data_IF_491962079823
#
_entry.id   IF_491962079823
#
_cell.length_a   1.000
_cell.length_b   1.000
_cell.length_c   1.000
_cell.angle_alpha   90.00
_cell.angle_beta   90.00
_cell.angle_gamma   90.00
#
_symmetry.space_group_name_H-M   'P 1'
#
loop_
_entity.id
_entity.type
_entity.pdbx_description
1 polymer ?
#
# COMPACT_ATOMS: atom_id res chain seq x y z
N UNK A 1 5.89 1.63 11.11
CA UNK A 1 5.47 1.31 10.45
C UNK A 1 3.70 1.40 10.43
N UNK A 2 3.21 1.92 9.48
CA UNK A 2 1.48 2.31 9.81
C UNK A 2 0.92 0.77 10.02
N UNK A 3 -0.19 0.64 11.04
CA UNK A 3 -0.85 -0.43 10.99
C UNK A 3 -0.96 -1.15 9.45
N UNK A 4 -1.01 -2.52 9.62
CA UNK A 4 -0.61 -3.18 8.86
C UNK A 4 -1.83 -3.93 8.24
N UNK A 5 -2.46 -3.72 7.69
CA UNK A 5 -3.78 -3.94 7.05
C UNK A 5 -4.21 -4.57 5.93
N UNK A 6 -5.50 -5.51 5.16
CA UNK A 6 -5.41 -5.77 3.99
C UNK A 6 -5.79 -4.56 3.29
N UNK A 7 -5.73 -4.71 1.72
CA UNK A 7 -6.83 -4.32 0.81
C UNK A 7 -7.53 -5.10 0.21
N UNK A 8 -7.66 -6.58 0.41
CA UNK A 8 -8.67 -7.57 -0.33
C UNK A 8 -9.61 -8.58 0.90
N UNK A 9 -8.56 -8.93 2.10
CA UNK A 9 -9.28 -9.45 2.92
C UNK A 9 -10.02 -9.15 3.71
N UNK A 10 -10.90 -9.54 4.38
CA UNK A 10 -11.46 -8.54 5.56
C UNK A 10 -11.30 -9.65 6.98
N UNK A 11 -10.76 -10.67 6.97
CA UNK A 11 -10.32 -11.73 7.60
C UNK A 11 -9.09 -12.12 7.81
N UNK A 12 -8.57 -13.17 9.00
CA UNK A 12 -7.11 -13.52 9.01
C UNK A 12 -7.51 -15.06 8.47
N UNK A 13 -6.09 -15.18 7.36
CA UNK A 13 -6.72 -16.72 7.04
C UNK A 13 -6.67 -17.91 8.44
N UNK A 14 -5.72 -17.71 9.39
CA UNK A 14 -5.27 -18.48 10.57
C UNK A 14 -6.39 -18.45 11.20
N UNK A 15 -6.64 -17.29 12.19
CA UNK A 15 -7.83 -17.21 13.11
C UNK A 15 -9.03 -16.91 12.51
N UNK A 16 -9.32 -16.85 11.12
CA UNK A 16 -10.96 -15.92 11.14
C UNK A 16 -11.03 -14.96 11.41
N UNK A 17 -10.38 -13.52 12.41
CA UNK A 17 -10.50 -12.95 12.79
C UNK A 17 -11.02 -11.32 12.03
N UNK A 18 -11.33 -10.95 12.06
CA UNK A 18 -11.82 -9.46 11.31
C UNK A 18 -10.51 -8.66 11.55
N UNK A 19 -9.90 -8.02 10.26
CA UNK A 19 -9.22 -7.19 10.27
C UNK A 19 -9.57 -5.51 10.73
N UNK A 20 -9.96 -4.78 11.35
CA UNK A 20 -10.55 -4.02 11.22
C UNK A 20 -10.54 -2.72 10.50
N UNK A 21 -9.15 -2.41 10.44
CA UNK A 21 -8.98 -1.26 8.70
C UNK A 21 -8.83 -1.39 7.66
N UNK A 22 -9.87 -2.59 6.55
CA UNK A 22 -9.58 -2.72 5.50
C UNK A 22 -10.37 -1.51 4.82
N UNK A 23 -10.19 -1.85 3.26
CA UNK A 23 -11.38 -0.38 2.53
C UNK A 23 -13.27 -0.83 2.77
N UNK A 24 -13.09 -1.89 2.76
CA UNK A 24 -14.37 -3.03 3.24
C UNK A 24 -14.80 -2.41 4.36
N UNK A 25 -14.87 -2.55 5.24
CA UNK A 25 -14.69 -2.38 6.78
C UNK A 25 -14.67 -0.76 7.07
N UNK A 26 -13.58 -0.26 6.57
CA UNK A 26 -14.21 1.39 6.64
C UNK A 26 -15.19 1.76 5.43
N UNK A 27 -15.58 1.95 4.61
CA UNK A 27 -16.41 1.90 3.87
C UNK A 27 -17.84 1.74 4.66
N UNK A 28 -18.04 0.47 4.58
CA UNK A 28 -19.39 0.09 5.46
C UNK A 28 -19.54 0.99 6.75
N UNK A 29 -18.66 0.74 7.81
CA UNK A 29 -18.58 1.66 8.88
C UNK A 29 -19.29 3.05 8.65
N UNK A 30 -18.57 4.24 7.27
CA UNK A 30 -19.19 5.24 7.25
C UNK A 30 -20.35 4.89 6.66
N UNK A 31 -21.04 4.45 5.78
CA UNK A 31 -22.31 4.51 5.24
C UNK A 31 -23.09 3.39 6.23
N UNK A 32 -22.81 2.55 7.88
CA UNK A 32 -23.79 2.71 8.36
C UNK A 32 -23.42 3.95 9.90
N UNK A 33 -23.09 4.33 9.42
CA UNK A 33 -22.62 5.82 10.40
C UNK A 33 -23.68 6.87 9.91
N UNK A 34 -24.35 6.47 8.82
CA UNK A 34 -24.96 7.71 7.88
C UNK A 34 -26.56 7.84 8.97
N UNK A 35 -27.22 8.66 8.14
CA UNK A 35 -28.74 9.09 9.46
C UNK A 35 -29.51 8.22 8.30
N UNK A 36 -30.44 7.68 9.28
CA UNK A 36 -31.63 6.71 9.17
C UNK A 36 -32.56 7.58 7.49
N UNK A 37 -32.58 8.67 7.59
CA UNK A 37 -33.40 9.32 6.20
C UNK A 37 -32.68 9.27 5.20
N UNK A 38 -31.35 9.52 4.95
CA UNK A 38 -30.43 9.37 4.22
C UNK A 38 -30.16 7.97 3.84
N UNK A 39 -30.09 6.73 4.65
CA UNK A 39 -30.37 5.58 4.69
C UNK A 39 -31.64 5.02 3.98
N UNK A 40 -32.52 5.66 4.30
CA UNK A 40 -33.93 5.46 3.41
C UNK A 40 -34.14 5.63 2.51
N UNK A 41 -33.77 6.86 2.06
CA UNK A 41 -33.54 7.19 0.29
C UNK A 41 -32.67 7.33 -0.70
N UNK A 42 -31.39 6.17 -0.31
CA UNK A 42 -30.10 5.52 -0.83
C UNK A 42 -29.80 4.53 -0.53
N UNK A 43 -30.19 3.88 0.34
CA UNK A 43 -29.96 2.45 0.58
C UNK A 43 -31.29 1.25 0.07
N UNK A 44 -30.79 0.09 -0.53
CA UNK A 44 -32.30 -0.94 -0.42
C UNK A 44 -32.70 -1.04 0.63
N UNK A 45 -34.02 -1.25 0.47
CA UNK A 45 -35.31 -1.83 1.41
C UNK A 45 -35.07 -2.86 1.85
N UNK A 46 -35.44 -2.54 3.30
CA UNK A 46 -34.71 -3.63 4.46
C UNK A 46 -33.28 -3.27 5.04
N UNK A 47 -32.32 -2.07 4.68
CA UNK A 47 -31.10 -2.19 5.18
C UNK A 47 -30.96 -2.15 6.66
N UNK A 48 -32.07 -1.05 6.65
CA UNK A 48 -32.48 -0.40 8.11
C UNK A 48 -32.70 -1.78 9.18
N UNK A 49 -33.60 -2.34 8.45
CA UNK A 49 -33.86 -3.47 9.58
C UNK A 49 -33.19 -4.95 9.55
N UNK A 50 -31.96 -4.30 8.82
CA UNK A 50 -30.40 -4.96 8.68
C UNK A 50 -31.46 -6.69 8.24
N UNK A 51 -31.88 -6.66 6.95
CA UNK A 51 -31.99 -7.66 6.46
C UNK A 51 -30.99 -8.22 5.54
N UNK A 52 -30.88 -9.16 5.69
CA UNK A 52 -29.48 -10.20 5.42
C UNK A 52 -28.97 -9.45 3.66
N UNK A 53 -30.06 -9.89 3.15
CA UNK A 53 -29.93 -9.52 1.47
C UNK A 53 -29.98 -8.19 1.12
N UNK A 54 -30.54 -7.20 1.59
CA UNK A 54 -30.40 -5.82 1.62
C UNK A 54 -28.80 -5.33 1.88
N UNK A 55 -28.30 -6.04 3.36
CA UNK A 55 -26.90 -6.42 3.56
C UNK A 55 -25.74 -6.23 2.94
N UNK A 56 -25.79 -7.60 2.28
CA UNK A 56 -24.92 -8.68 1.33
C UNK A 56 -25.05 -7.41 -0.31
N UNK A 57 -25.74 -7.07 -0.82
CA UNK A 57 -25.98 -6.51 -1.81
C UNK A 57 -24.87 -5.05 -2.06
N UNK A 58 -25.51 -4.20 -0.34
CA UNK A 58 -24.34 -3.33 -0.44
C UNK A 58 -22.85 -3.00 0.17
N UNK A 59 -22.76 -4.62 0.46
CA UNK A 59 -21.47 -5.06 0.82
C UNK A 59 -20.78 -5.49 -0.93
N UNK A 60 -21.45 -6.27 -1.50
CA UNK A 60 -20.89 -6.58 -2.81
C UNK A 60 -20.83 -5.59 -4.16
N UNK A 61 -21.79 -4.23 -3.77
CA UNK A 61 -20.97 -2.93 -4.73
C UNK A 61 -20.16 -2.08 -4.11
N UNK A 62 -19.74 -2.16 -2.64
CA UNK A 62 -18.30 -1.86 -2.17
C UNK A 62 -17.15 -2.51 -2.66
N UNK A 63 -17.09 -3.85 -2.73
CA UNK A 63 -16.40 -4.31 -3.56
C UNK A 63 -16.11 -4.32 -4.75
N UNK A 64 -17.43 -4.15 -5.43
CA UNK A 64 -17.41 -4.16 -6.69
C UNK A 64 -16.33 -2.18 -7.16
N UNK A 65 -17.39 -1.30 -6.29
CA UNK A 65 -16.49 -0.26 -6.73
C UNK A 65 -14.66 -0.41 -6.15
N UNK A 66 -14.62 -0.47 -4.76
CA UNK A 66 -12.91 -0.72 -4.54
C UNK A 66 -11.94 -1.75 -5.22
N UNK A 67 -12.47 -2.69 -6.42
CA UNK A 67 -12.01 -3.81 -7.44
C UNK A 67 -11.34 -2.48 -8.58
N UNK A 68 -11.89 -1.25 -8.61
CA UNK A 68 -11.74 -0.38 -9.65
C UNK A 68 -10.77 0.58 -8.85
N UNK A 69 -10.92 1.60 -8.01
CA UNK A 69 -10.11 2.25 -6.98
C UNK A 69 -8.84 1.48 -6.93
N UNK A 70 -8.78 0.04 -6.43
CA UNK A 70 -7.39 -0.75 -6.45
C UNK A 70 -6.47 -0.96 -7.31
N UNK A 71 -7.51 -1.04 -8.84
CA UNK A 71 -7.02 -1.14 -10.40
C UNK A 71 -6.42 0.24 -10.99
N UNK A 72 -6.88 1.44 -10.05
CA UNK A 72 -6.04 2.43 -10.38
C UNK A 72 -5.20 3.18 -9.52
N UNK A 73 -5.47 2.63 -8.14
CA UNK A 73 -4.07 2.74 -7.49
C UNK A 73 -2.70 1.74 -7.84
N UNK A 74 -2.97 0.79 -8.17
CA UNK A 74 -2.15 -0.08 -8.79
C UNK A 74 -1.02 0.27 -9.81
N UNK A 75 -2.11 1.09 -10.44
CA UNK A 75 -1.57 1.76 -11.96
C UNK A 75 -0.58 2.79 -11.65
N UNK A 76 -1.34 3.79 -10.48
CA UNK A 76 -0.18 5.20 -10.39
C UNK A 76 1.00 4.54 -9.57
N UNK A 77 0.62 3.46 -8.83
CA UNK A 77 2.01 2.73 -7.92
C UNK A 77 2.77 2.35 -9.15
N UNK A 78 2.71 1.58 -10.23
CA UNK A 78 3.56 1.35 -11.01
C UNK A 78 3.78 2.32 -12.22
N UNK A 79 3.51 3.47 -12.26
CA UNK A 79 3.63 4.30 -13.28
C UNK A 79 5.38 4.21 -13.71
N UNK A 80 5.64 3.89 -14.98
CA UNK A 80 6.72 3.98 -15.44
C UNK A 80 7.56 2.47 -15.54
N UNK A 81 7.36 1.89 -14.28
CA UNK A 81 7.67 0.18 -14.09
C UNK A 81 6.90 -0.84 -14.63
N UNK A 82 6.89 -0.62 -15.87
CA UNK A 82 6.64 -1.69 -16.86
C UNK A 82 7.42 -2.06 -17.45
N UNK A 83 7.90 -3.33 -17.58
CA UNK A 83 9.30 -3.81 -18.27
C UNK A 83 9.14 -4.29 -19.24
N UNK A 84 9.54 -4.74 -20.41
CA UNK A 84 9.19 -5.20 -21.54
C UNK A 84 9.40 -4.69 -23.12
N UNK A 85 8.66 -5.25 -24.25
CA UNK A 85 9.22 -5.18 -25.65
C UNK A 85 8.06 -3.49 -25.48
N UNK A 86 7.38 -3.30 -24.62
CA UNK A 86 6.26 -1.66 -24.66
C UNK A 86 7.35 -1.18 -23.72
N UNK A 87 7.82 -1.03 -22.90
CA UNK A 87 8.75 -0.96 -21.55
C UNK A 87 8.99 0.55 -22.30
N UNK A 88 8.43 1.87 -21.05
CA UNK A 88 8.83 3.47 -21.77
C UNK A 88 10.24 3.86 -21.28
N UNK A 89 10.62 4.58 -22.30
CA UNK A 89 12.02 4.97 -22.46
C UNK A 89 12.69 5.78 -20.82
N UNK A 90 11.26 6.60 -20.63
CA UNK A 90 11.47 6.92 -19.55
C UNK A 90 11.31 6.78 -18.59
N UNK A 91 12.31 7.78 -17.52
CA UNK A 91 12.91 7.01 -16.27
C UNK A 91 12.31 6.77 -14.99
N UNK A 92 11.72 6.05 -14.23
CA UNK A 92 10.73 5.40 -13.68
C UNK A 92 10.66 6.53 -12.58
N UNK A 93 10.03 7.15 -11.95
CA UNK A 93 9.56 8.13 -10.84
C UNK A 93 10.29 7.24 -9.78
N UNK A 94 10.93 8.28 -8.69
CA UNK A 94 10.87 8.54 -7.70
C UNK A 94 9.70 7.94 -6.64
N UNK A 95 10.00 7.16 -5.38
CA UNK A 95 8.61 7.05 -4.87
C UNK A 95 7.85 7.88 -3.99
N UNK A 96 8.58 9.30 -3.87
CA UNK A 96 7.74 10.65 -3.75
C UNK A 96 7.16 11.15 -4.91
N UNK A 97 7.63 11.05 -6.04
CA UNK A 97 6.89 11.25 -7.30
C UNK A 97 5.17 10.33 -7.37
N UNK A 98 5.45 8.75 -6.81
CA UNK A 98 4.26 8.30 -7.04
C UNK A 98 3.69 8.72 -5.79
N UNK A 99 4.05 8.84 -5.16
CA UNK A 99 3.12 9.31 -3.67
C UNK A 99 2.32 10.34 -3.94
N UNK A 100 2.80 11.27 -4.82
CA UNK A 100 2.69 12.58 -5.12
C UNK A 100 1.04 12.60 -5.79
N UNK A 101 1.63 11.56 -7.19
CA UNK A 101 0.55 11.38 -7.56
C UNK A 101 -0.55 10.71 -7.46
N UNK A 102 -0.73 9.77 -6.29
CA UNK A 102 -1.51 8.98 -5.56
C UNK A 102 -2.12 10.08 -5.21
N UNK A 103 -1.60 10.84 -3.89
CA UNK A 103 -2.45 12.25 -3.69
C UNK A 103 -2.94 12.88 -4.18
N UNK A 104 -2.64 13.36 -5.46
CA UNK A 104 -3.72 14.28 -5.99
C UNK A 104 -4.78 13.38 -6.62
N UNK A 105 -4.89 12.34 -7.07
CA UNK A 105 -5.90 11.60 -7.59
C UNK A 105 -6.89 11.22 -6.29
N UNK A 106 -6.50 10.70 -5.65
CA UNK A 106 -7.30 9.85 -4.56
C UNK A 106 -7.31 10.99 -3.17
N UNK A 107 -7.24 12.13 -2.84
CA UNK A 107 -7.68 13.17 -2.08
C UNK A 107 -7.73 14.19 -2.71
N UNK A 108 -9.50 14.77 -2.34
CA UNK A 108 -9.62 16.01 -3.05
C UNK A 108 -8.83 17.15 -2.74
N UNK A 109 -8.19 17.02 -1.27
CA UNK A 109 -7.50 18.12 -0.35
C UNK A 109 -6.49 18.41 -1.31
N UNK A 110 -5.76 17.29 -1.95
CA UNK A 110 -4.40 17.90 -2.81
C UNK A 110 -4.30 17.75 -4.00
N UNK A 111 -5.46 17.26 -4.89
CA UNK A 111 -6.09 17.13 -6.05
C UNK A 111 -5.07 18.61 -7.04
N UNK A 112 -5.14 19.84 -6.01
CA UNK A 112 -4.45 21.13 -6.78
C UNK A 112 -3.69 21.97 -6.37
N UNK A 113 -3.01 21.10 -5.54
CA UNK A 113 -1.85 21.29 -4.76
C UNK A 113 -0.70 21.25 -5.31
N UNK A 114 0.25 21.91 -5.46
CA UNK A 114 1.58 22.20 -6.16
C UNK A 114 2.22 20.54 -5.88
N UNK A 115 3.35 20.11 -6.68
CA UNK A 115 4.22 19.08 -6.40
C UNK A 115 4.82 19.56 -4.88
N UNK A 116 5.49 20.44 -5.25
CA UNK A 116 6.45 20.66 -3.42
C UNK A 116 5.49 20.71 -2.46
N UNK A 117 4.02 21.30 -2.55
CA UNK A 117 3.19 21.79 -1.45
C UNK A 117 2.56 19.90 -0.81
N UNK A 118 2.65 19.21 -2.13
CA UNK A 118 2.19 17.74 -1.48
C UNK A 118 3.24 16.69 -1.18
N UNK A 119 4.47 16.82 -1.75
CA UNK A 119 5.65 16.68 -0.83
C UNK A 119 6.29 16.90 0.35
N UNK A 120 6.01 18.08 0.67
CA UNK A 120 6.00 18.47 1.94
C UNK A 120 4.87 17.67 3.42
N UNK A 121 3.71 17.42 2.77
CA UNK A 121 3.06 16.66 3.47
C UNK A 121 2.57 15.17 3.43
N UNK A 122 3.54 14.78 2.94
CA UNK A 122 3.73 13.48 3.07
C UNK A 122 4.46 12.60 4.22
N UNK A 123 3.31 11.82 5.22
CA UNK A 123 4.05 11.42 6.31
C UNK A 123 4.82 9.79 5.33
N UNK A 124 5.93 9.98 6.45
CA UNK A 124 6.94 8.94 5.85
C UNK A 124 6.08 7.03 6.28
N UNK A 125 5.12 7.04 6.77
CA UNK A 125 4.74 5.74 7.16
C UNK A 125 3.76 5.35 5.37
N UNK A 126 3.69 6.50 4.60
CA UNK A 126 3.09 6.38 3.41
C UNK A 126 4.18 6.22 2.04
N UNK A 127 4.66 7.15 2.40
CA UNK A 127 5.63 6.44 1.95
C UNK A 127 6.34 4.94 1.51
N UNK A 128 6.50 4.90 2.92
CA UNK A 128 7.03 2.77 3.17
C UNK A 128 5.80 1.77 2.58
N UNK A 129 4.85 2.61 2.70
CA UNK A 129 3.12 1.85 2.44
C UNK A 129 3.32 1.85 0.83
N UNK A 130 3.70 2.87 -0.01
CA UNK A 130 3.63 3.07 -0.94
C UNK A 130 4.65 2.66 -2.01
N UNK A 131 5.89 2.28 -1.45
CA UNK A 131 7.48 1.88 -1.66
C UNK A 131 7.17 0.03 -1.60
N UNK A 132 6.54 -0.19 -0.34
CA UNK A 132 5.99 -2.02 -0.21
C UNK A 132 4.92 -2.27 -0.91
N UNK A 133 4.16 -1.50 -1.54
CA UNK A 133 3.49 -1.79 -2.83
C UNK A 133 3.96 -1.92 -3.82
N UNK A 134 5.02 -1.29 -4.35
CA UNK A 134 5.78 -1.09 -5.28
C UNK A 134 5.99 -2.19 -5.82
N UNK A 135 7.00 -2.65 -4.86
CA UNK A 135 7.88 -3.58 -4.59
C UNK A 135 7.78 -5.05 -4.72
N UNK A 136 6.12 -5.09 -4.09
CA UNK A 136 5.64 -6.68 -4.20
C UNK A 136 5.03 -6.34 -5.75
N UNK A 137 4.68 -5.47 -6.49
CA UNK A 137 4.09 -5.55 -7.75
C UNK A 137 4.87 -5.66 -8.73
N UNK A 138 5.90 -5.22 -8.51
CA UNK A 138 7.07 -5.30 -9.80
C UNK A 138 7.90 -6.60 -9.74
N UNK A 139 7.99 -7.34 -8.13
CA UNK A 139 8.46 -8.34 -8.44
C UNK A 139 7.31 -9.42 -8.92
N UNK A 140 6.34 -9.55 -8.79
CA UNK A 140 5.47 -10.21 -9.18
C UNK A 140 5.05 -10.30 -10.79
N UNK A 141 5.37 -9.38 -11.64
CA UNK A 141 5.18 -8.83 -12.88
C UNK A 141 6.39 -9.42 -13.18
N UNK A 142 7.57 -8.95 -12.56
CA UNK A 142 8.56 -10.12 -13.43
C UNK A 142 8.82 -11.74 -13.19
N UNK A 143 7.77 -12.39 -12.25
CA UNK A 143 7.28 -13.55 -11.87
C UNK A 143 6.23 -14.34 -12.88
N UNK A 144 5.61 -12.72 -13.54
CA UNK A 144 4.02 -13.58 -14.27
C UNK A 144 4.46 -13.38 -15.31
N UNK A 145 5.67 -13.42 -16.22
CA UNK A 145 6.59 -14.03 -17.20
C UNK A 145 6.66 -15.21 -17.70
N UNK A 146 6.32 -16.49 -16.58
CA UNK A 146 6.91 -17.74 -16.17
C UNK A 146 6.09 -18.32 -16.14
N UNK A 147 4.68 -18.38 -15.39
CA UNK A 147 3.72 -18.84 -15.14
C UNK A 147 2.12 -18.88 -15.14
N UNK A 148 1.39 -19.79 -15.69
CA UNK A 148 -0.20 -20.16 -16.12
C UNK A 148 -1.26 -20.03 -15.01
N UNK A 149 -0.81 -19.61 -13.85
CA UNK A 149 -1.33 -19.37 -12.49
C UNK A 149 -0.86 -17.67 -12.39
N UNK A 150 -1.75 -16.34 -12.65
CA UNK A 150 -1.40 -15.45 -11.74
C UNK A 150 -2.11 -15.53 -10.79
N UNK A 151 -1.71 -15.30 -9.62
CA UNK A 151 -2.46 -15.00 -8.56
C UNK A 151 -2.44 -13.62 -8.42
N UNK A 152 -3.79 -12.85 -7.95
CA UNK A 152 -3.57 -11.61 -7.94
C UNK A 152 -2.82 -10.36 -7.22
N UNK A 153 -2.08 -9.10 -7.60
CA UNK A 153 -1.00 -8.70 -6.76
C UNK A 153 -2.03 -8.65 -4.99
N UNK A 154 -2.56 -7.94 -5.27
CA UNK A 154 -3.62 -7.93 -4.12
C UNK A 154 -3.37 -9.14 -2.80
N UNK A 155 -4.08 -10.12 -3.48
CA UNK A 155 -3.92 -11.48 -2.66
C UNK A 155 -2.12 -11.66 -2.20
N UNK A 156 -1.02 -11.73 -2.91
CA UNK A 156 -0.10 -11.96 -2.87
C UNK A 156 0.82 -10.92 -1.44
N UNK A 157 0.10 -9.33 -1.64
CA UNK A 157 0.57 -8.63 -0.55
C UNK A 157 -0.06 -8.71 0.83
N UNK A 158 -1.84 -9.06 0.50
CA UNK A 158 -2.59 -9.64 1.80
C UNK A 158 -1.69 -10.92 3.19
N UNK A 159 -1.44 -12.05 2.07
CA UNK A 159 -0.73 -12.67 2.95
C UNK A 159 0.68 -12.50 3.65
N UNK A 160 1.37 -11.30 2.59
CA UNK A 160 2.55 -11.14 3.37
C UNK A 160 2.41 -10.25 4.58
N UNK A 161 1.29 -9.31 4.27
CA UNK A 161 1.00 -8.62 5.78
C UNK A 161 0.13 -9.33 6.54
N UNK A 162 -0.26 -10.15 6.36
CA UNK A 162 -0.44 -11.41 7.57
C UNK A 162 0.62 -11.68 8.56
N UNK A 163 1.53 -11.75 7.70
CA UNK A 163 2.68 -12.45 8.07
C UNK A 163 3.39 -11.47 8.59
N UNK A 164 3.69 -9.92 8.52
CA UNK A 164 4.10 -9.11 8.77
C UNK A 164 3.77 -8.52 10.26
N UNK A 165 1.94 -8.43 10.54
CA UNK A 165 0.99 -8.41 11.40
C UNK A 165 1.75 -8.66 12.54
N UNK A 166 2.43 -10.02 12.43
CA UNK A 166 2.35 -10.58 13.78
C UNK A 166 4.46 -10.60 14.46
N UNK A 167 4.83 -9.45 13.82
CA UNK A 167 5.99 -9.28 13.84
C UNK A 167 6.21 -8.16 14.95
N UNK A 168 7.18 -7.84 15.45
CA UNK A 168 7.58 -6.70 16.33
C UNK A 168 7.29 -5.83 15.50
N UNK A 169 7.27 -4.44 16.98
CA UNK A 169 7.53 -3.02 16.07
C UNK A 169 8.52 -2.84 15.50
N UNK A 170 9.74 -3.39 15.92
CA UNK A 170 11.05 -2.29 15.58
C UNK A 170 11.87 -3.18 14.51
N UNK A 171 10.54 -4.35 14.72
CA UNK A 171 11.13 -5.69 13.15
C UNK A 171 10.14 -4.55 11.86
N UNK A 172 9.75 -4.45 12.06
CA UNK A 172 8.33 -3.20 11.03
C UNK A 172 9.16 -2.35 10.97
N UNK A 173 9.50 -1.39 12.03
CA UNK A 173 10.57 -0.32 11.31
C UNK A 173 11.43 -0.44 10.62
N UNK A 174 12.48 -1.57 11.32
CA UNK A 174 13.50 -1.87 9.90
C UNK A 174 13.37 -2.25 8.52
N UNK A 175 12.27 -3.24 8.66
CA UNK A 175 11.62 -3.68 7.61
C UNK A 175 11.38 -2.63 6.35
N UNK A 176 10.77 -1.58 6.89
CA UNK A 176 10.24 -0.41 6.26
C UNK A 176 11.18 0.68 6.37
N UNK A 177 12.32 0.81 6.67
CA UNK A 177 13.75 1.10 6.18
C UNK A 177 14.25 0.44 5.45
N UNK A 178 14.39 -0.85 5.02
CA UNK A 178 14.86 -1.82 4.00
C UNK A 178 13.99 -1.23 2.57
N UNK A 179 12.85 -1.52 2.85
CA UNK A 179 11.75 -1.23 1.78
C UNK A 179 12.11 0.26 1.05
N UNK A 180 12.31 1.36 1.62
CA UNK A 180 12.46 2.52 0.95
C UNK A 180 14.17 2.65 0.44
N UNK A 181 14.81 2.35 0.91
CA UNK A 181 16.60 1.91 0.95
C UNK A 181 16.82 1.37 -0.75
N UNK A 182 15.71 -0.05 -0.87
CA UNK A 182 15.40 -0.88 -1.92
C UNK A 182 15.03 0.06 -2.99
N UNK A 183 13.59 0.67 -2.75
CA UNK A 183 12.89 1.39 -3.74
C UNK A 183 13.89 2.99 -3.92
N UNK A 184 14.66 3.32 -3.19
CA UNK A 184 15.54 4.46 -3.98
C UNK A 184 16.57 3.87 -4.88
N UNK A 185 17.12 2.37 -4.26
CA UNK A 185 18.27 1.99 -5.10
C UNK A 185 17.74 1.28 -6.89
N UNK A 186 16.48 0.98 -6.63
CA UNK A 186 16.07 0.60 -7.92
C UNK A 186 14.98 1.71 -8.80
N UNK A 187 14.56 2.51 -8.42
CA UNK A 187 13.37 3.59 -8.74
C UNK A 187 14.40 5.08 -8.45
N UNK A 188 15.42 5.31 -8.52
CA UNK A 188 16.30 6.24 -8.32
C UNK A 188 16.14 8.00 -9.46
N UNK A 189 15.00 7.56 -10.23
CA UNK A 189 14.82 8.80 -11.21
C UNK A 189 15.19 8.79 -12.56
N UNK A 190 16.65 7.84 -12.83
CA UNK A 190 16.96 7.69 -13.59
C UNK A 190 16.96 6.38 -14.44
N UNK A 191 16.94 5.25 -14.04
CA UNK A 191 16.60 4.16 -14.34
C UNK A 191 15.51 4.04 -15.13
N UNK A 192 15.15 3.22 -16.38
CA UNK A 192 14.47 3.07 -17.25
C UNK A 192 13.66 1.53 -16.57
N UNK A 193 12.46 1.08 -17.03
CA UNK A 193 11.94 0.23 -16.84
C UNK A 193 13.03 -1.13 -17.41
N UNK A 194 13.50 -0.90 -19.04
CA UNK A 194 14.17 -1.70 -19.30
C UNK A 194 15.79 -2.10 -18.89
N UNK A 195 16.25 -1.10 -17.88
CA UNK A 195 17.58 -1.06 -17.35
C UNK A 195 16.99 -2.24 -16.04
N UNK A 196 16.36 -1.90 -15.32
CA UNK A 196 15.77 -3.04 -14.30
C UNK A 196 14.83 -4.38 -14.68
N UNK A 197 14.76 -4.46 -16.01
CA UNK A 197 14.03 -5.51 -16.56
C UNK A 197 14.97 -7.13 -16.41
N UNK A 198 16.40 -7.05 -15.84
CA UNK A 198 17.38 -7.85 -15.84
C UNK A 198 17.70 -8.30 -14.85
N UNK A 199 17.66 -6.89 -13.83
CA UNK A 199 17.88 -6.53 -12.06
C UNK A 199 16.53 -8.21 -11.23
N UNK A 200 17.36 -8.91 -10.51
CA UNK A 200 16.42 -9.58 -9.71
C UNK A 200 16.18 -9.11 -8.42
N UNK A 201 14.62 -8.29 -8.63
CA UNK A 201 14.23 -7.44 -7.42
C UNK A 201 13.90 -8.56 -6.41
N UNK A 202 14.08 -8.26 -4.98
CA UNK A 202 13.55 -9.44 -4.01
C UNK A 202 13.24 -8.72 -2.83
N UNK A 203 12.86 -9.04 -2.15
CA UNK A 203 12.36 -8.16 -0.95
C UNK A 203 13.20 -8.22 0.29
N UNK A 204 12.80 -7.28 1.35
CA UNK A 204 14.35 -7.46 2.61
C UNK A 204 14.26 -8.70 3.07
N UNK A 205 15.36 -9.79 3.81
CA UNK A 205 15.62 -11.04 3.78
C UNK A 205 15.44 -10.94 5.84
N UNK A 206 15.18 -11.97 5.78
CA UNK A 206 14.98 -12.23 7.75
C UNK A 206 16.76 -11.66 8.47
N UNK A 207 17.76 -11.73 7.43
CA UNK A 207 18.96 -11.65 8.10
C UNK A 207 19.25 -10.43 7.83
N UNK A 208 18.80 -9.78 6.56
CA UNK A 208 19.03 -8.15 6.56
C UNK A 208 17.92 -7.43 7.61
N UNK A 209 16.73 -8.01 8.09
CA UNK A 209 15.86 -7.26 9.19
C UNK A 209 17.24 -7.31 10.22
N UNK A 210 17.35 -8.81 11.10
CA UNK A 210 18.22 -9.16 11.47
C UNK A 210 19.41 -8.04 12.11
N UNK A 211 20.47 -7.84 11.11
CA UNK A 211 21.21 -7.20 11.12
C UNK A 211 20.96 -5.61 11.36
N UNK A 212 20.10 -5.29 10.88
CA UNK A 212 19.66 -3.77 11.37
C UNK A 212 18.91 -4.10 12.83
N UNK A 213 18.29 -4.55 13.46
CA UNK A 213 17.78 -4.82 14.59
C UNK A 213 19.18 -4.80 15.47
N UNK A 214 20.09 -6.05 15.16
CA UNK A 214 21.32 -5.97 15.94
C UNK A 214 22.08 -4.38 16.02
N UNK A 215 22.38 -4.07 14.82
CA UNK A 215 23.53 -2.33 15.12
C UNK A 215 22.32 -1.83 16.13
N UNK A 216 21.61 -1.71 15.88
CA UNK A 216 20.10 -0.61 16.69
C UNK A 216 19.79 -1.25 18.04
N UNK A 217 20.68 -2.37 18.11
CA UNK A 217 20.60 -2.70 19.73
C UNK A 217 22.18 -2.15 20.70
N UNK A 218 22.72 -2.43 19.49
CA UNK A 218 24.88 -2.12 20.13
C UNK A 218 24.69 -0.49 20.29
N UNK A 219 23.88 0.24 19.30
CA UNK A 219 23.50 2.04 19.37
C UNK A 219 22.71 1.96 20.56
N UNK A 220 23.13 2.80 21.57
CA UNK A 220 22.26 2.39 22.77
C UNK A 220 21.28 3.74 23.06
N UNK A 221 20.20 3.57 23.77
CA UNK A 221 19.03 4.49 23.25
C UNK A 221 19.57 5.57 23.45
N UNK A 222 19.82 6.93 22.28
CA UNK A 222 19.47 8.06 22.69
C UNK A 222 17.99 8.67 22.90
N UNK A 223 18.28 9.04 24.03
CA UNK A 223 16.68 9.88 24.28
C UNK A 223 16.40 10.94 23.68
N UNK A 224 15.84 11.12 22.57
CA UNK A 224 15.45 11.97 21.60
C UNK A 224 13.57 11.29 21.19
N UNK A 225 12.67 11.79 22.56
CA UNK A 225 11.36 12.40 22.11
C UNK A 225 11.57 14.15 21.58
N UNK A 226 12.11 14.09 20.10
CA UNK A 226 11.77 15.24 20.05
C UNK A 226 10.68 14.93 18.61
N UNK A 227 10.16 15.97 18.16
CA UNK A 227 9.43 16.29 17.00
C UNK A 227 10.28 16.86 16.11
N UNK A 228 11.07 16.29 15.42
CA UNK A 228 12.00 17.45 14.56
C UNK A 228 11.74 17.37 12.99
N UNK A 229 10.92 18.22 12.68
CA UNK A 229 10.53 17.87 10.44
C UNK A 229 12.51 17.75 10.22
N UNK A 230 12.41 16.99 9.58
CA UNK A 230 13.76 16.53 8.83
C UNK A 230 13.53 17.07 7.28
N UNK A 231 13.94 18.07 7.13
CA UNK A 231 14.07 18.60 5.81
C UNK A 231 14.95 17.99 4.59
N UNK A 232 15.09 17.60 3.09
CA UNK A 232 15.89 17.32 2.50
C UNK A 232 15.66 15.67 2.35
N UNK A 233 14.96 15.25 1.22
CA UNK A 233 15.29 14.40 0.03
C UNK A 233 14.56 15.16 -1.22
#
# INVERSE_FOLDING_TARGET
>A
MPALHSYGRTHTVTSRALIPNTPLVLVKAEIDAMDNEWKETHLPPGYLAEDDNATISVALLIRKLLKYEKSALAKLIMTGARPGPRANPVAIPQITDVVVSVLRDFSPRHALMTRANVAGSIHISLLVRMAYLRLHMFMQRQQDRTTTVARSPWEVIDRHLESMRRKSHDYKVAYGRLILAYGSQLFDGTKTASDLAAISVALPSEDEVQAILVRRGQEAPDDEDEEGAINTF
#
